data_IF_323143577410
#
_entry.id   IF_323143577410
#
_cell.length_a   1.000
_cell.length_b   1.000
_cell.length_c   1.000
_cell.angle_alpha   90.00
_cell.angle_beta   90.00
_cell.angle_gamma   90.00
#
_symmetry.space_group_name_H-M   'P 1'
#
loop_
_entity.id
_entity.type
_entity.pdbx_description
1 polymer ?
#
# COMPACT_ATOMS: atom_id res chain seq x y z
N UNK A 1 -8.17 1.15 31.68
CA UNK A 1 -8.06 1.22 29.85
C UNK A 1 -6.72 0.43 29.55
N UNK A 2 -6.50 -1.09 29.27
CA UNK A 2 -5.01 -1.91 28.80
C UNK A 2 -4.92 -1.14 27.96
N UNK A 3 -3.25 -0.03 28.00
CA UNK A 3 -2.85 0.27 27.41
C UNK A 3 -1.70 -0.77 26.03
N UNK A 4 -2.14 -0.98 24.94
CA UNK A 4 -1.81 -1.60 23.70
C UNK A 4 -0.23 -1.34 23.92
N UNK A 5 0.74 -2.46 24.17
CA UNK A 5 2.29 -2.14 24.47
C UNK A 5 2.51 -1.68 23.22
N UNK A 6 3.20 -0.39 22.84
CA UNK A 6 3.70 -0.14 21.64
C UNK A 6 4.79 -0.68 20.93
N UNK A 7 3.93 -1.97 20.76
CA UNK A 7 4.73 -3.04 19.62
C UNK A 7 4.79 -2.25 18.46
N UNK A 8 5.78 -2.18 17.70
CA UNK A 8 5.70 -1.70 16.52
C UNK A 8 5.02 -2.87 15.64
N UNK A 9 3.51 -2.25 15.07
CA UNK A 9 2.43 -3.48 14.56
C UNK A 9 3.77 -3.45 12.84
N UNK A 10 4.05 -4.54 12.46
CA UNK A 10 4.42 -4.34 11.38
C UNK A 10 3.15 -5.14 10.05
N UNK A 11 3.04 -4.45 9.40
CA UNK A 11 2.30 -4.59 8.27
C UNK A 11 2.67 -5.41 7.06
N UNK A 12 2.71 -6.39 6.34
CA UNK A 12 3.46 -6.94 5.03
C UNK A 12 1.94 -6.48 4.04
N UNK A 13 2.65 -5.46 3.28
CA UNK A 13 1.94 -5.38 1.86
C UNK A 13 2.23 -6.33 1.20
N UNK A 14 1.56 -6.09 -0.28
CA UNK A 14 2.04 -6.85 -1.12
C UNK A 14 0.86 -6.13 -2.68
N UNK A 15 1.07 -5.92 -3.26
CA UNK A 15 0.23 -5.38 -4.83
C UNK A 15 -0.03 -6.29 -5.69
N UNK A 16 -1.27 -7.05 -6.00
CA UNK A 16 -1.36 -7.64 -7.24
C UNK A 16 -1.67 -7.15 -8.30
N UNK A 17 -2.31 -6.86 -8.45
CA UNK A 17 -2.72 -5.53 -9.99
C UNK A 17 -3.36 -4.52 -9.86
N UNK A 18 -3.30 -3.59 -10.98
CA UNK A 18 -4.47 -2.10 -10.71
C UNK A 18 -5.31 -2.63 -11.76
N UNK A 19 -6.24 -1.82 -11.68
CA UNK A 19 -7.54 -2.19 -12.15
C UNK A 19 -7.93 -0.50 -12.70
N UNK A 20 -7.62 -0.21 -13.94
CA UNK A 20 -8.03 1.26 -14.53
C UNK A 20 -9.02 0.85 -15.56
N UNK A 21 -9.93 2.22 -15.32
CA UNK A 21 -10.98 2.45 -16.20
C UNK A 21 -10.41 2.60 -18.03
N UNK A 22 -11.14 2.63 -18.76
CA UNK A 22 -10.73 2.43 -20.12
C UNK A 22 -9.94 3.93 -20.16
N UNK A 23 -10.43 5.39 -19.80
CA UNK A 23 -10.44 6.70 -20.24
C UNK A 23 -8.62 6.91 -19.34
N UNK A 24 -8.36 5.86 -18.48
CA UNK A 24 -6.83 6.17 -18.17
C UNK A 24 -6.30 5.34 -18.05
N UNK A 25 -6.51 4.55 -18.97
CA UNK A 25 -5.31 2.91 -19.09
C UNK A 25 -4.87 3.50 -19.97
N UNK A 26 -3.24 3.28 -19.67
CA UNK A 26 -2.20 3.51 -20.47
C UNK A 26 -2.27 2.52 -21.87
N UNK A 27 -1.70 3.21 -22.99
CA UNK A 27 -1.55 2.12 -24.44
C UNK A 27 -0.76 0.96 -23.80
N UNK A 28 0.31 1.03 -23.26
CA UNK A 28 0.80 -0.18 -23.04
C UNK A 28 0.55 -0.18 -21.42
N UNK A 29 0.26 -1.28 -20.88
CA UNK A 29 0.19 -1.66 -19.53
C UNK A 29 1.23 -2.30 -19.10
N UNK A 30 2.31 -2.38 -19.33
CA UNK A 30 3.46 -3.87 -19.61
C UNK A 30 4.26 -3.55 -18.40
N UNK A 31 4.55 -1.17 -18.71
CA UNK A 31 5.53 -0.57 -17.45
C UNK A 31 4.65 0.04 -16.64
N UNK A 32 3.47 -0.62 -16.30
CA UNK A 32 2.99 -0.04 -14.65
C UNK A 32 3.68 -0.47 -13.63
N UNK A 33 4.35 0.53 -12.89
CA UNK A 33 4.98 0.77 -11.51
C UNK A 33 4.14 1.07 -10.69
N UNK A 34 4.58 0.57 -9.63
CA UNK A 34 3.84 1.32 -7.80
C UNK A 34 5.40 2.42 -7.79
N UNK A 35 5.24 3.46 -6.61
CA UNK A 35 6.11 4.05 -5.85
C UNK A 35 5.23 4.35 -4.67
N UNK A 36 5.58 4.04 -3.82
CA UNK A 36 5.45 3.92 -2.55
C UNK A 36 6.11 5.49 -1.67
N UNK A 37 5.37 6.09 -0.82
CA UNK A 37 5.83 7.59 -0.37
C UNK A 37 4.83 7.30 1.46
N UNK A 38 5.91 7.68 2.69
CA UNK A 38 5.18 7.25 3.79
C UNK A 38 5.50 8.61 4.31
N UNK A 39 4.21 9.45 4.62
CA UNK A 39 4.10 10.83 3.89
C UNK A 39 3.96 11.17 6.23
N UNK A 40 4.92 12.34 6.73
CA UNK A 40 4.57 13.34 6.93
C UNK A 40 6.13 14.27 7.15
N UNK A 41 7.19 13.57 7.23
CA UNK A 41 8.89 13.81 6.71
C UNK A 41 9.21 12.75 6.24
N UNK A 42 9.32 13.06 4.32
CA UNK A 42 9.89 12.03 4.14
C UNK A 42 11.31 11.28 4.72
N UNK A 43 11.87 10.63 5.65
CA UNK A 43 12.71 10.58 6.18
C UNK A 43 13.10 9.00 6.05
N UNK A 44 12.09 8.19 5.07
CA UNK A 44 12.57 6.68 4.58
C UNK A 44 11.91 6.96 2.71
N UNK A 45 13.21 6.29 2.52
CA UNK A 45 13.24 6.50 0.92
C UNK A 45 11.94 5.77 0.04
N UNK A 46 11.51 6.23 -0.83
CA UNK A 46 10.55 5.85 -1.86
C UNK A 46 10.57 3.88 -1.75
N UNK A 47 10.26 3.44 -2.11
CA UNK A 47 9.66 2.42 -2.28
C UNK A 47 9.25 2.20 -3.27
N UNK A 48 10.02 1.23 -4.32
CA UNK A 48 9.21 1.00 -5.83
C UNK A 48 8.71 -0.75 -5.48
N UNK A 49 8.05 -1.19 -5.16
CA UNK A 49 7.58 -2.58 -4.86
C UNK A 49 7.01 -3.09 -6.79
N UNK A 50 7.57 -4.07 -6.92
CA UNK A 50 6.85 -4.93 -7.96
C UNK A 50 5.52 -5.65 -7.78
N UNK A 51 5.14 -5.85 -8.68
CA UNK A 51 3.90 -6.56 -8.17
C UNK A 51 4.12 -7.79 -8.34
N UNK A 52 3.41 -8.16 -7.06
CA UNK A 52 3.49 -9.77 -6.70
C UNK A 52 4.52 -9.39 -5.43
N UNK A 53 5.39 -8.69 -5.12
CA UNK A 53 6.03 -8.68 -4.06
C UNK A 53 5.55 -8.39 -2.91
N UNK A 54 5.79 -8.69 -2.06
CA UNK A 54 5.66 -8.14 -0.56
C UNK A 54 6.38 -7.45 -0.23
N UNK A 55 6.73 -6.50 0.74
CA UNK A 55 7.12 -5.54 1.54
C UNK A 55 6.44 -4.90 2.63
N UNK A 56 7.61 -4.67 4.07
CA UNK A 56 7.22 -4.98 5.35
C UNK A 56 7.17 -3.31 5.91
N UNK A 57 6.08 -2.87 6.40
CA UNK A 57 5.88 -1.17 6.80
C UNK A 57 5.44 -1.84 8.17
N UNK A 58 6.21 -0.17 8.93
CA UNK A 58 5.66 -0.54 10.39
C UNK A 58 4.69 0.51 10.68
N UNK A 59 3.45 0.18 11.18
CA UNK A 59 2.37 0.84 11.41
C UNK A 59 2.26 1.71 12.55
N UNK A 60 2.38 3.05 12.29
CA UNK A 60 2.10 4.19 13.25
C UNK A 60 1.56 5.19 12.91
N UNK A 61 0.72 5.41 14.31
CA UNK A 61 -0.47 6.00 14.49
C UNK A 61 -0.41 7.24 13.65
N UNK A 62 -1.19 7.79 13.11
CA UNK A 62 -1.04 9.27 12.47
C UNK A 62 -0.60 8.90 11.25
N UNK A 63 0.02 8.25 10.66
CA UNK A 63 1.36 7.96 9.27
C UNK A 63 0.25 7.69 7.86
N UNK A 64 0.87 8.07 6.57
CA UNK A 64 -0.04 7.61 5.26
C UNK A 64 0.87 7.13 4.77
N UNK A 65 -0.02 6.04 3.91
CA UNK A 65 0.98 5.49 3.07
C UNK A 65 0.10 6.47 1.50
N UNK A 66 1.41 6.88 0.63
CA UNK A 66 0.70 6.70 -0.44
C UNK A 66 0.99 5.96 -1.58
N UNK A 67 0.33 5.44 -1.99
CA UNK A 67 0.59 4.59 -3.24
C UNK A 67 0.24 5.29 -4.81
N UNK A 68 1.81 5.35 -5.52
CA UNK A 68 1.28 6.75 -6.70
C UNK A 68 1.68 5.24 -7.96
N UNK A 69 0.50 4.89 -8.83
CA UNK A 69 0.90 4.43 -9.79
C UNK A 69 1.46 5.14 -11.19
N UNK A 70 2.53 4.56 -11.69
CA UNK A 70 3.16 5.27 -12.84
C UNK A 70 3.26 4.10 -14.03
N UNK A 71 3.02 4.89 -15.17
CA UNK A 71 3.64 4.57 -16.59
C UNK A 71 4.81 4.91 -17.01
N UNK A 72 5.95 3.89 -16.78
CA UNK A 72 7.10 4.61 -17.02
C UNK A 72 7.24 5.89 -16.08
N UNK A 73 7.56 6.81 -16.12
CA UNK A 73 7.51 8.19 -15.29
C UNK A 73 6.48 8.89 -15.40
N UNK A 74 5.48 8.70 -16.16
CA UNK A 74 4.44 9.50 -16.15
C UNK A 74 3.25 9.08 -14.98
N UNK A 75 2.79 10.27 -14.53
CA UNK A 75 1.79 9.84 -12.83
C UNK A 75 0.48 9.40 -13.84
N UNK A 76 -0.14 8.50 -13.38
CA UNK A 76 -1.38 7.95 -13.82
C UNK A 76 -2.60 8.03 -12.96
N UNK A 77 -2.13 7.64 -11.72
CA UNK A 77 -3.43 7.63 -10.40
C UNK A 77 -2.59 7.66 -9.30
N UNK A 78 -2.78 7.81 -8.10
CA UNK A 78 -2.50 8.31 -6.54
C UNK A 78 -3.79 7.56 -5.70
N UNK A 79 -3.37 6.85 -4.33
CA UNK A 79 -3.82 6.68 -3.34
C UNK A 79 -2.93 7.32 -2.33
N UNK A 80 -4.12 7.97 -1.18
CA UNK A 80 -3.19 7.96 0.12
C UNK A 80 -4.13 7.48 1.00
N UNK A 81 -4.01 6.61 2.48
CA UNK A 81 -4.88 5.95 3.11
C UNK A 81 -3.96 6.07 4.48
N UNK A 82 -4.59 5.99 5.52
CA UNK A 82 -4.32 5.43 6.68
C UNK A 82 -3.53 4.02 7.20
N UNK A 83 -2.45 4.42 7.65
CA UNK A 83 -1.82 3.08 7.54
C UNK A 83 -2.74 2.09 8.56
N UNK A 84 -2.98 3.03 9.57
CA UNK A 84 -4.39 2.14 10.81
C UNK A 84 -5.42 1.39 9.92
N UNK A 85 -5.87 1.97 8.60
CA UNK A 85 -6.94 2.07 8.20
C UNK A 85 -7.04 0.48 7.21
N UNK A 86 -5.48 0.45 6.87
CA UNK A 86 -5.15 -0.52 6.38
C UNK A 86 -5.22 -2.32 7.14
N UNK A 87 -4.45 -2.14 8.67
CA UNK A 87 -4.25 -2.90 9.45
C UNK A 87 -5.56 -3.23 10.00
N UNK A 88 -6.82 -2.63 10.08
CA UNK A 88 -8.17 -2.64 11.01
C UNK A 88 -8.83 -3.73 9.74
N UNK A 89 -8.53 -3.70 8.97
CA UNK A 89 -9.08 -4.81 7.72
C UNK A 89 -8.43 -5.85 7.49
N UNK A 90 -7.14 -6.21 8.27
CA UNK A 90 -6.22 -7.13 8.57
C UNK A 90 -6.86 -8.20 9.86
N UNK A 91 -6.87 -9.43 8.83
CA UNK A 91 -7.52 -10.86 10.18
C UNK A 91 -5.76 -10.57 11.13
N UNK A 92 -5.71 -11.16 11.98
CA UNK A 92 -4.76 -11.97 12.57
C UNK A 92 -4.11 -13.44 11.64
N UNK A 93 -2.46 -13.48 11.58
CA UNK A 93 -2.32 -14.82 10.42
C UNK A 93 -2.77 -15.04 9.44
N UNK A 94 -3.50 -14.38 9.08
CA UNK A 94 -4.24 -14.15 7.60
C UNK A 94 -4.21 -13.13 6.87
N UNK A 95 -3.54 -13.68 5.61
CA UNK A 95 -3.64 -12.69 4.75
C UNK A 95 -5.34 -12.09 3.91
N UNK A 96 -5.56 -10.72 4.23
CA UNK A 96 -6.69 -10.30 3.73
C UNK A 96 -6.53 -9.56 2.25
N UNK A 97 -7.42 -9.60 1.07
CA UNK A 97 -7.48 -8.69 0.27
C UNK A 97 -8.13 -7.36 0.46
N UNK A 98 -7.83 -6.27 -0.25
CA UNK A 98 -7.98 -4.82 -0.21
C UNK A 98 -7.78 -4.25 -1.30
N UNK A 99 -9.25 -3.95 -1.49
CA UNK A 99 -9.01 -2.80 -2.82
C UNK A 99 -8.48 -1.65 -2.44
N UNK A 100 -7.63 -0.56 -3.00
CA UNK A 100 -6.85 0.63 -2.83
C UNK A 100 -7.53 1.11 -4.22
N UNK A 101 -8.52 1.90 -3.89
CA UNK A 101 -9.39 3.26 -4.55
C UNK A 101 -8.00 4.68 -4.94
N UNK A 102 -7.74 4.43 -6.29
CA UNK A 102 -6.70 5.36 -6.69
C UNK A 102 -7.51 6.78 -7.27
N UNK A 103 -6.78 7.77 -7.51
CA UNK A 103 -7.87 8.99 -7.95
C UNK A 103 -6.36 9.54 -9.26
N UNK A 104 -7.15 10.12 -10.16
CA UNK A 104 -8.56 10.35 -10.25
C UNK A 104 -9.66 9.10 -10.73
N UNK A 105 -9.55 7.74 -11.07
CA UNK A 105 -9.91 6.69 -11.42
C UNK A 105 -8.89 5.69 -11.21
N UNK A 106 -9.23 4.16 -10.87
CA UNK A 106 -8.65 3.25 -10.96
C UNK A 106 -8.37 2.93 -9.18
N UNK A 107 -8.46 1.26 -9.30
CA UNK A 107 -8.35 0.80 -8.09
C UNK A 107 -6.83 -0.58 -7.92
N UNK A 108 -5.85 -0.49 -7.09
CA UNK A 108 -5.22 -1.68 -6.81
C UNK A 108 -5.89 -2.51 -5.64
N UNK A 109 -5.64 -3.87 -6.01
CA UNK A 109 -5.82 -4.98 -5.39
C UNK A 109 -4.82 -4.87 -4.50
N UNK A 110 -4.67 -5.20 -3.29
CA UNK A 110 -3.50 -5.60 -2.62
C UNK A 110 -3.46 -6.81 -1.74
N UNK A 111 -3.14 -7.47 -1.63
CA UNK A 111 -3.05 -8.09 -0.10
C UNK A 111 -1.89 -8.32 0.99
N UNK A 112 -2.95 -7.86 2.39
CA UNK A 112 -2.12 -7.21 3.40
C UNK A 112 -2.55 -8.15 5.15
N UNK A 113 -1.28 -8.34 5.75
CA UNK A 113 -1.23 -8.88 7.07
C UNK A 113 -0.80 -8.27 8.23
N UNK A 114 -1.29 -8.49 9.19
CA UNK A 114 -0.26 -8.85 10.11
C UNK A 114 0.58 -9.38 10.20
N UNK A 115 2.43 -9.01 10.44
CA UNK A 115 3.22 -9.76 10.92
C UNK A 115 3.48 -9.87 12.92
N UNK A 116 3.18 -10.45 13.04
CA UNK A 116 4.04 -10.48 14.59
C UNK A 116 5.15 -11.21 14.47
N UNK A 117 5.88 -10.05 14.97
CA UNK A 117 7.54 -10.00 15.16
C UNK A 117 7.80 -11.40 15.85
N UNK A 118 8.47 -12.53 15.05
CA UNK A 118 8.73 -13.67 15.73
C UNK A 118 9.56 -13.16 17.10
N UNK A 119 9.26 -13.24 18.38
CA UNK A 119 10.19 -13.20 19.20
C UNK A 119 10.69 -14.14 19.74
#
# INVERSE_FOLDING_TARGET
MPTVPEGETICRIKLLRPELPPEIQPENITDLRCAINKRLIQKRKTIHPEWNESWDTGVVAGRVLQVILLNGTIHVADATMRQQDIISKCKWENATHVWINLKPAGRILAQACHISNPG
#
